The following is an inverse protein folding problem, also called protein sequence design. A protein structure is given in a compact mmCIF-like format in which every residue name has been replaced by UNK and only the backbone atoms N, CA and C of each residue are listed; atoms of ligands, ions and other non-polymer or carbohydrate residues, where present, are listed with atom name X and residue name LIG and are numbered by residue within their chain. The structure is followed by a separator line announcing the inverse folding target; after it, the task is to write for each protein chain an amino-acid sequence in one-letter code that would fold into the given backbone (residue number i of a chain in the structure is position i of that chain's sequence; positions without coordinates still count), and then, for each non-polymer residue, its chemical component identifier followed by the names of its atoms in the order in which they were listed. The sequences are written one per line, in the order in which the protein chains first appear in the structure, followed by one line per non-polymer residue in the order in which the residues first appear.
data_IF_903771002758
#
_entry.id   IF_903771002758
#
_cell.length_a   1.000
_cell.length_b   1.000
_cell.length_c   1.000
_cell.angle_alpha   90.00
_cell.angle_beta   90.00
_cell.angle_gamma   90.00
#
_symmetry.space_group_name_H-M   'P 1'
#
loop_
_entity.id
_entity.type
_entity.pdbx_description
1 polymer ?
#
# COMPACT_ATOMS: atom_id res chain seq x y z
N UNK A 1 -26.30 31.24 -59.60
CA UNK A 1 -27.55 30.43 -59.45
C UNK A 1 -26.90 29.04 -58.65
N UNK A 2 -26.14 28.37 -59.39
CA UNK A 2 -25.53 26.70 -58.65
C UNK A 2 -24.70 27.02 -57.60
N UNK A 3 -23.87 28.08 -57.20
CA UNK A 3 -23.51 28.08 -55.96
C UNK A 3 -24.46 28.54 -54.88
N UNK A 4 -25.42 28.96 -54.98
CA UNK A 4 -26.60 29.29 -54.12
C UNK A 4 -27.53 28.14 -53.43
N UNK A 5 -27.86 27.32 -55.02
CA UNK A 5 -28.70 26.16 -54.54
C UNK A 5 -28.14 25.04 -53.40
N UNK A 6 -26.21 24.72 -54.25
CA UNK A 6 -25.32 24.02 -53.32
C UNK A 6 -25.56 24.79 -51.88
N UNK A 7 -25.15 25.70 -51.02
CA UNK A 7 -25.22 26.68 -50.40
C UNK A 7 -26.41 26.30 -49.32
N UNK A 8 -27.75 26.49 -50.09
CA UNK A 8 -29.08 25.89 -49.36
C UNK A 8 -28.97 24.73 -48.93
N UNK A 9 -28.27 24.06 -49.40
CA UNK A 9 -28.93 22.28 -49.23
C UNK A 9 -27.57 21.87 -47.87
N UNK A 10 -26.59 22.55 -47.86
CA UNK A 10 -26.00 22.43 -46.92
C UNK A 10 -26.24 22.64 -45.31
N UNK A 11 -26.77 24.05 -45.84
CA UNK A 11 -27.22 24.83 -44.46
C UNK A 11 -28.46 23.67 -44.23
N UNK A 12 -29.24 22.99 -45.15
CA UNK A 12 -30.60 22.26 -44.84
C UNK A 12 -30.01 20.87 -44.04
N UNK A 13 -29.54 20.46 -44.47
CA UNK A 13 -28.20 19.48 -44.03
C UNK A 13 -27.30 19.50 -42.41
N UNK A 14 -27.08 20.50 -42.29
CA UNK A 14 -26.74 21.08 -40.89
C UNK A 14 -27.63 21.24 -39.98
N UNK A 15 -28.68 21.67 -40.48
CA UNK A 15 -29.83 22.05 -39.29
C UNK A 15 -30.58 20.64 -38.50
N UNK A 16 -30.58 19.85 -40.14
CA UNK A 16 -30.91 18.36 -39.25
C UNK A 16 -30.23 17.83 -38.70
N UNK A 17 -28.87 17.54 -38.85
CA UNK A 17 -28.08 16.64 -38.12
C UNK A 17 -28.11 17.67 -37.00
N UNK A 18 -27.87 18.87 -36.54
CA UNK A 18 -28.16 19.43 -35.39
C UNK A 18 -29.31 19.49 -34.26
N UNK A 19 -30.49 18.87 -34.84
CA UNK A 19 -31.92 18.63 -34.25
C UNK A 19 -31.19 17.23 -33.72
N UNK A 20 -30.86 16.36 -34.57
CA UNK A 20 -30.54 15.24 -34.40
C UNK A 20 -29.92 15.36 -33.36
N UNK A 21 -28.91 15.68 -33.31
CA UNK A 21 -27.35 15.73 -32.01
C UNK A 21 -27.84 16.00 -30.44
N UNK A 22 -28.83 17.21 -31.00
CA UNK A 22 -29.46 17.71 -29.62
C UNK A 22 -30.30 17.05 -28.66
N UNK A 23 -31.15 16.39 -29.71
CA UNK A 23 -32.11 15.06 -29.18
C UNK A 23 -31.39 13.87 -28.55
N UNK A 24 -30.23 13.79 -28.83
CA UNK A 24 -29.57 12.24 -28.62
C UNK A 24 -28.36 13.17 -27.14
N UNK A 25 -28.67 14.39 -27.16
CA UNK A 25 -27.78 14.74 -25.83
C UNK A 25 -28.74 14.94 -24.88
N UNK A 26 -29.90 15.65 -25.04
CA UNK A 26 -31.19 15.70 -24.30
C UNK A 26 -31.47 14.22 -23.39
N UNK A 27 -31.53 13.10 -24.35
CA UNK A 27 -31.53 12.39 -23.64
C UNK A 27 -30.66 11.08 -23.31
N UNK A 28 -29.67 11.43 -23.62
CA UNK A 28 -28.48 11.36 -22.29
C UNK A 28 -28.23 11.66 -21.21
N UNK A 29 -28.36 12.93 -21.17
CA UNK A 29 -28.74 13.79 -20.16
C UNK A 29 -29.67 13.23 -18.86
N UNK A 30 -31.01 13.04 -19.49
CA UNK A 30 -31.97 12.56 -18.63
C UNK A 30 -31.73 10.96 -18.15
N UNK A 31 -31.04 10.06 -18.96
CA UNK A 31 -30.47 8.72 -18.34
C UNK A 31 -29.24 9.24 -17.72
N UNK A 32 -28.32 10.11 -17.12
CA UNK A 32 -27.76 10.30 -16.42
C UNK A 32 -27.75 10.81 -15.29
N UNK A 33 -29.23 11.32 -14.98
CA UNK A 33 -30.02 11.84 -14.13
C UNK A 33 -30.57 10.83 -13.30
N UNK A 34 -30.69 8.88 -13.29
CA UNK A 34 -31.07 8.42 -12.77
C UNK A 34 -30.07 7.25 -11.83
N UNK A 35 -28.62 7.66 -12.21
CA UNK A 35 -27.23 7.58 -12.15
C UNK A 35 -26.78 8.37 -10.87
N UNK A 36 -26.79 9.52 -10.94
CA UNK A 36 -26.14 10.67 -10.01
C UNK A 36 -27.40 10.67 -8.89
N UNK A 37 -26.60 11.64 -7.79
CA UNK A 37 -27.70 12.00 -6.82
C UNK A 37 -27.79 13.61 -7.33
N UNK A 38 -27.17 14.40 -8.16
CA UNK A 38 -27.35 15.57 -8.48
C UNK A 38 -28.44 15.81 -9.64
N UNK A 39 -29.71 15.60 -9.54
CA UNK A 39 -30.56 15.29 -10.36
C UNK A 39 -30.72 16.67 -11.22
N UNK A 40 -30.49 17.91 -10.44
CA UNK A 40 -31.00 19.23 -10.76
C UNK A 40 -30.09 19.77 -11.88
N UNK A 41 -28.77 19.06 -11.92
CA UNK A 41 -27.81 19.56 -13.16
C UNK A 41 -28.24 18.62 -14.57
N UNK A 42 -28.72 17.50 -14.38
CA UNK A 42 -29.35 16.82 -15.35
C UNK A 42 -30.20 17.60 -16.21
N UNK A 43 -30.69 17.85 -14.90
CA UNK A 43 -32.39 18.58 -15.32
C UNK A 43 -32.22 19.74 -16.34
N UNK A 44 -31.33 20.66 -15.82
CA UNK A 44 -31.01 21.99 -16.26
C UNK A 44 -30.31 21.58 -17.96
N UNK A 45 -29.65 20.59 -17.98
CA UNK A 45 -28.48 20.13 -19.62
C UNK A 45 -29.64 19.81 -20.20
N UNK A 46 -30.83 18.82 -19.97
CA UNK A 46 -31.27 18.42 -20.76
C UNK A 46 -32.34 19.09 -21.46
N UNK A 47 -32.78 19.94 -20.44
CA UNK A 47 -34.16 21.07 -20.55
C UNK A 47 -33.35 22.22 -21.57
N UNK A 48 -31.40 22.38 -21.56
CA UNK A 48 -30.76 23.15 -22.51
C UNK A 48 -31.13 22.74 -23.82
N UNK A 49 -30.76 21.52 -23.49
CA UNK A 49 -30.52 20.87 -25.45
C UNK A 49 -32.10 20.29 -25.71
N UNK A 50 -33.20 20.53 -25.14
CA UNK A 50 -34.50 20.33 -25.85
C UNK A 50 -34.81 21.73 -26.08
N UNK A 51 -34.31 23.47 -25.60
CA UNK A 51 -34.73 24.19 -26.17
C UNK A 51 -33.81 24.70 -27.34
N UNK A 52 -32.44 24.25 -27.40
CA UNK A 52 -31.85 24.48 -28.44
C UNK A 52 -32.55 23.51 -29.09
N UNK A 53 -32.95 22.19 -29.31
CA UNK A 53 -33.67 21.60 -30.20
C UNK A 53 -34.25 22.41 -31.13
N UNK A 54 -35.59 22.85 -30.15
CA UNK A 54 -36.88 23.79 -30.69
C UNK A 54 -36.47 24.76 -31.58
N UNK A 55 -35.33 25.88 -30.93
CA UNK A 55 -34.96 26.66 -31.67
C UNK A 55 -34.20 26.40 -32.88
N UNK A 56 -33.81 24.63 -33.24
CA UNK A 56 -33.41 24.42 -34.49
C UNK A 56 -34.37 24.29 -35.76
N UNK A 57 -35.54 23.75 -34.93
CA UNK A 57 -36.95 23.23 -35.76
C UNK A 57 -37.81 24.79 -36.29
N UNK A 58 -37.54 25.56 -35.00
CA UNK A 58 -38.32 26.84 -35.66
C UNK A 58 -37.43 27.58 -36.83
N UNK A 59 -35.94 27.23 -37.08
CA UNK A 59 -34.70 28.06 -37.65
C UNK A 59 -35.47 27.57 -39.12
N UNK A 60 -35.87 25.92 -38.94
CA UNK A 60 -36.01 24.76 -39.80
C UNK A 60 -37.03 25.06 -40.88
N UNK A 61 -37.92 25.88 -40.45
CA UNK A 61 -39.54 26.84 -40.37
C UNK A 61 -39.52 27.79 -41.18
N UNK A 62 -38.40 28.50 -40.78
CA UNK A 62 -37.94 29.95 -41.12
C UNK A 62 -37.33 29.76 -43.02
N UNK A 63 -36.43 28.64 -42.52
CA UNK A 63 -35.66 28.07 -44.33
C UNK A 63 -37.15 27.88 -44.85
N UNK A 64 -38.18 27.30 -44.89
CA UNK A 64 -38.81 26.95 -45.96
C UNK A 64 -39.88 27.98 -46.26
N UNK A 65 -40.12 29.55 -45.32
CA UNK A 65 -41.01 30.29 -45.31
C UNK A 65 -40.40 31.51 -45.80
N UNK A 66 -39.08 31.50 -46.10
CA UNK A 66 -38.19 32.35 -46.92
C UNK A 66 -38.20 33.91 -46.55
N UNK A 67 -38.91 34.19 -45.15
CA UNK A 67 -38.48 35.58 -44.59
C UNK A 67 -39.15 35.63 -42.77
N UNK A 68 -38.35 35.57 -41.94
CA UNK A 68 -38.55 35.60 -40.43
C UNK A 68 -38.83 36.99 -40.33
N UNK A 69 -39.94 36.80 -39.42
CA UNK A 69 -40.46 38.41 -38.78
C UNK A 69 -39.46 38.62 -38.13
N UNK A 70 -39.76 40.16 -37.27
CA UNK A 70 -39.08 40.75 -36.73
C UNK A 70 -39.09 40.35 -35.11
N UNK A 71 -39.98 39.83 -35.04
CA UNK A 71 -40.26 39.31 -33.30
C UNK A 71 -40.48 37.33 -33.00
N UNK A 72 -39.86 37.39 -34.25
CA UNK A 72 -39.36 35.63 -34.19
C UNK A 72 -37.80 35.41 -33.59
N UNK A 73 -36.92 36.68 -34.56
CA UNK A 73 -35.57 36.67 -34.19
C UNK A 73 -35.27 37.52 -32.68
N UNK A 74 -36.38 38.08 -32.22
CA UNK A 74 -36.15 38.53 -30.75
C UNK A 74 -36.36 37.58 -30.15
N UNK A 75 -37.29 36.70 -30.07
CA UNK A 75 -37.67 35.24 -28.80
C UNK A 75 -36.42 34.44 -29.37
N UNK A 76 -35.96 33.98 -30.56
CA UNK A 76 -34.43 33.43 -30.92
C UNK A 76 -33.37 33.94 -29.74
N UNK A 77 -33.39 35.19 -29.81
CA UNK A 77 -31.98 35.55 -29.04
C UNK A 77 -31.81 35.38 -27.87
N UNK A 78 -33.78 35.82 -26.90
CA UNK A 78 -33.57 36.02 -25.63
C UNK A 78 -33.81 34.00 -24.82
N UNK A 79 -34.58 33.43 -25.92
CA UNK A 79 -34.08 32.17 -25.67
C UNK A 79 -32.79 31.40 -25.47
N UNK A 80 -31.94 31.93 -26.50
CA UNK A 80 -30.20 31.55 -26.49
C UNK A 80 -29.72 32.19 -25.28
N UNK A 81 -29.94 33.11 -24.78
CA UNK A 81 -29.84 33.71 -23.28
C UNK A 81 -30.34 32.69 -22.53
N UNK A 82 -31.28 32.61 -22.46
CA UNK A 82 -31.87 31.83 -21.22
C UNK A 82 -31.14 30.41 -21.61
N UNK A 83 -31.21 29.58 -22.20
CA UNK A 83 -30.25 28.38 -22.99
C UNK A 83 -28.94 27.93 -21.76
N UNK A 84 -28.20 29.18 -22.45
CA UNK A 84 -26.59 29.70 -21.57
C UNK A 84 -26.95 29.65 -20.39
N UNK A 85 -27.61 30.46 -19.90
CA UNK A 85 -27.65 30.14 -18.01
C UNK A 85 -27.98 29.28 -17.71
N UNK A 86 -29.30 28.30 -18.21
CA UNK A 86 -29.28 26.96 -17.80
C UNK A 86 -28.24 25.74 -17.92
N UNK A 87 -27.03 25.98 -19.02
CA UNK A 87 -25.94 25.68 -19.25
C UNK A 87 -24.60 25.63 -18.50
N UNK A 88 -24.72 27.17 -18.13
CA UNK A 88 -23.77 27.52 -17.14
C UNK A 88 -24.01 27.18 -15.47
N UNK A 89 -25.13 27.13 -15.32
CA UNK A 89 -25.65 26.89 -13.96
C UNK A 89 -25.82 25.08 -13.88
N UNK A 90 -26.13 24.20 -15.14
CA UNK A 90 -25.91 23.06 -15.26
C UNK A 90 -24.28 22.65 -14.71
N UNK A 91 -23.87 23.17 -15.29
CA UNK A 91 -22.08 23.18 -15.32
C UNK A 91 -21.61 23.08 -14.06
N UNK A 92 -22.23 24.48 -13.50
CA UNK A 92 -21.71 24.11 -12.31
C UNK A 92 -22.07 23.11 -10.87
N UNK A 93 -22.87 22.92 -11.25
CA UNK A 93 -23.64 22.02 -10.05
C UNK A 93 -23.04 20.43 -10.54
N UNK A 94 -22.51 20.23 -11.86
CA UNK A 94 -21.45 19.17 -12.10
C UNK A 94 -20.26 19.42 -11.53
N UNK A 95 -19.65 20.44 -11.69
CA UNK A 95 -18.49 20.73 -10.77
C UNK A 95 -18.46 20.24 -9.42
N UNK A 96 -19.44 20.41 -8.56
CA UNK A 96 -19.49 19.53 -7.13
C UNK A 96 -19.84 18.16 -7.09
N UNK A 97 -20.24 17.38 -8.31
CA UNK A 97 -20.27 16.59 -8.30
C UNK A 97 -18.59 15.37 -8.23
N UNK A 98 -17.72 16.48 -9.41
CA UNK A 98 -16.54 15.69 -9.69
C UNK A 98 -15.64 15.61 -7.85
N UNK A 99 -15.95 17.60 -7.37
CA UNK A 99 -15.22 17.40 -5.95
C UNK A 99 -16.12 16.56 -5.05
N UNK A 100 -16.96 16.30 -5.14
CA UNK A 100 -17.53 15.07 -3.54
C UNK A 100 -17.06 13.67 -4.23
N UNK A 101 -16.71 13.42 -5.57
CA UNK A 101 -16.81 11.81 -5.66
C UNK A 101 -15.21 11.85 -5.23
N UNK A 102 -14.22 13.08 -5.70
CA UNK A 102 -12.62 13.31 -5.34
C UNK A 102 -12.56 13.22 -3.95
N UNK A 103 -13.05 13.67 -3.34
CA UNK A 103 -13.43 13.74 -1.53
C UNK A 103 -13.50 12.14 -1.18
N UNK A 104 -14.54 11.62 -1.39
CA UNK A 104 -15.10 10.30 -1.43
C UNK A 104 -13.89 9.24 -1.67
N UNK A 105 -13.15 9.28 -2.58
CA UNK A 105 -12.11 8.31 -2.99
C UNK A 105 -10.75 8.83 -2.17
N UNK A 106 -10.47 10.00 -1.34
CA UNK A 106 -9.73 10.47 -0.73
C UNK A 106 -9.90 9.91 0.20
N UNK A 107 -11.08 9.74 1.00
CA UNK A 107 -11.42 9.64 2.42
C UNK A 107 -11.26 8.19 2.35
N UNK A 108 -11.74 6.98 1.56
CA UNK A 108 -11.38 5.58 1.23
C UNK A 108 -9.98 5.66 1.77
N UNK A 109 -9.73 5.98 0.49
CA UNK A 109 -7.40 5.47 0.39
C UNK A 109 -7.01 5.78 1.91
N UNK A 110 -7.79 7.07 2.80
CA UNK A 110 -7.39 7.39 3.85
C UNK A 110 -7.62 6.10 5.21
N UNK A 111 -9.39 5.91 5.00
CA UNK A 111 -9.74 5.24 5.81
C UNK A 111 -9.02 3.73 5.74
N UNK A 112 -8.91 3.31 4.46
CA UNK A 112 -7.76 1.68 4.00
C UNK A 112 -6.75 1.72 4.80
N UNK A 113 -5.60 2.99 5.02
CA UNK A 113 -4.22 2.78 5.43
C UNK A 113 -4.86 3.38 6.56
N UNK A 114 -6.11 3.78 7.85
CA UNK A 114 -6.01 3.85 9.08
C UNK A 114 -5.98 2.21 9.33
N UNK A 115 -7.05 1.79 8.43
CA UNK A 115 -7.54 -0.04 9.07
C UNK A 115 -5.85 -0.38 8.96
N UNK A 116 -5.14 -0.86 7.69
CA UNK A 116 -4.06 -1.17 8.01
C UNK A 116 -3.25 -1.13 9.17
N UNK A 117 -2.49 0.39 9.19
CA UNK A 117 -2.11 0.83 10.22
C UNK A 117 -2.10 0.12 11.81
N UNK A 118 -3.76 0.24 12.07
CA UNK A 118 -4.08 -0.48 12.90
C UNK A 118 -4.22 -1.95 13.36
N UNK A 119 -4.31 -2.68 12.36
CA UNK A 119 -3.71 -4.01 11.99
C UNK A 119 -2.18 -4.26 12.17
N UNK A 120 -1.53 -3.66 11.80
CA UNK A 120 -0.16 -3.55 12.20
C UNK A 120 0.75 -3.19 13.29
N UNK A 121 0.00 -2.73 13.82
CA UNK A 121 0.18 -1.74 15.58
C UNK A 121 -0.15 -2.97 16.62
N UNK A 122 -1.46 -3.42 16.27
CA UNK A 122 -2.20 -4.72 17.09
C UNK A 122 -0.99 -5.72 17.23
N UNK A 123 -0.86 -6.12 15.64
CA UNK A 123 0.39 -7.04 15.78
C UNK A 123 0.86 -7.59 16.56
N UNK A 124 2.07 -6.18 16.31
CA UNK A 124 3.37 -5.81 16.77
C UNK A 124 3.19 -5.50 18.47
N UNK A 125 2.15 -5.24 18.77
CA UNK A 125 1.50 -5.10 20.39
C UNK A 125 1.18 -6.55 20.94
N UNK A 126 0.29 -7.30 20.21
CA UNK A 126 0.70 -8.88 20.50
C UNK A 126 2.13 -9.46 20.24
N UNK A 127 2.46 -9.54 19.76
CA UNK A 127 3.88 -10.24 19.36
C UNK A 127 4.64 -9.56 20.40
N UNK A 128 4.98 -7.91 21.42
CA UNK A 128 5.46 -7.98 22.32
C UNK A 128 4.60 -8.51 23.71
N UNK A 129 3.81 -8.54 23.49
CA UNK A 129 2.80 -9.31 24.75
C UNK A 129 3.52 -10.73 24.81
N UNK A 130 2.97 -11.09 23.85
CA UNK A 130 3.58 -12.75 24.07
C UNK A 130 4.76 -13.15 24.30
N UNK A 131 5.78 -11.79 23.75
CA UNK A 131 7.16 -12.31 24.28
C UNK A 131 7.60 -12.13 25.55
N UNK A 132 6.78 -10.71 26.27
CA UNK A 132 6.92 -10.81 27.81
C UNK A 132 6.01 -12.29 28.33
N UNK A 133 5.02 -12.69 28.05
CA UNK A 133 4.62 -13.35 28.77
C UNK A 133 5.05 -14.71 28.77
N UNK A 134 5.88 -15.23 27.68
CA UNK A 134 7.26 -16.67 27.67
C UNK A 134 8.10 -16.25 28.73
N UNK A 135 8.81 -14.96 28.59
CA UNK A 135 9.78 -14.87 29.13
C UNK A 135 9.65 -14.79 30.65
N UNK A 136 8.81 -14.22 31.16
CA UNK A 136 8.01 -13.87 32.44
C UNK A 136 7.38 -14.83 33.29
N UNK A 137 6.69 -15.97 32.20
CA UNK A 137 5.97 -16.97 32.58
C UNK A 137 6.95 -17.90 32.72
N UNK A 138 7.44 -18.69 31.68
CA UNK A 138 8.44 -19.76 31.54
C UNK A 138 9.82 -19.73 31.45
N UNK A 139 10.21 -18.97 31.60
CA UNK A 139 12.11 -18.40 31.95
C UNK A 139 11.97 -18.99 33.38
N UNK A 140 11.19 -18.31 34.84
CA UNK A 140 11.53 -18.31 36.02
C UNK A 140 10.92 -20.58 36.47
N UNK A 141 10.29 -20.39 35.96
CA UNK A 141 9.69 -21.77 35.72
C UNK A 141 10.71 -23.27 35.60
N UNK A 142 11.26 -23.03 33.90
CA UNK A 142 12.43 -23.78 33.59
C UNK A 142 13.67 -23.19 34.55
N UNK A 143 13.71 -22.25 34.83
CA UNK A 143 15.30 -21.54 35.83
C UNK A 143 15.31 -22.64 37.26
N UNK A 144 13.69 -22.27 37.92
CA UNK A 144 13.12 -23.62 39.00
C UNK A 144 13.74 -25.03 39.28
N UNK A 145 13.14 -25.45 37.74
CA UNK A 145 13.22 -26.97 37.51
C UNK A 145 14.90 -27.20 36.83
N UNK A 146 15.78 -26.42 36.66
CA UNK A 146 17.08 -26.48 36.58
C UNK A 146 17.79 -26.56 37.76
N UNK A 147 17.99 -25.42 38.76
CA UNK A 147 17.99 -25.57 39.89
C UNK A 147 18.14 -27.19 41.08
N UNK A 148 16.56 -27.30 40.84
CA UNK A 148 15.80 -28.55 41.46
C UNK A 148 16.81 -29.80 41.23
N UNK A 149 17.25 -29.63 39.39
CA UNK A 149 17.99 -30.92 39.07
C UNK A 149 19.54 -30.62 39.99
N UNK A 150 19.51 -29.50 39.25
CA UNK A 150 21.12 -29.25 40.30
C UNK A 150 21.49 -30.12 41.41
N UNK A 151 20.69 -29.57 42.27
CA UNK A 151 20.40 -30.22 43.85
C UNK A 151 20.27 -31.60 43.98
N UNK A 152 20.07 -32.18 43.06
CA UNK A 152 19.75 -34.00 42.80
C UNK A 152 21.44 -34.15 42.62
N UNK A 153 22.27 -33.63 41.54
CA UNK A 153 23.40 -34.12 41.08
C UNK A 153 24.07 -34.65 41.92
N UNK A 154 24.39 -34.05 43.06
CA UNK A 154 24.78 -34.58 43.98
C UNK A 154 24.54 -35.42 45.01
N UNK A 155 23.29 -36.03 44.73
CA UNK A 155 22.88 -37.08 45.69
C UNK A 155 22.60 -38.37 44.92
N UNK A 156 22.64 -38.20 43.33
CA UNK A 156 22.51 -39.58 42.90
C UNK A 156 23.81 -39.80 42.35
N UNK A 157 24.69 -41.02 42.96
CA UNK A 157 25.78 -41.76 42.78
C UNK A 157 25.85 -42.56 41.89
N UNK A 158 24.77 -43.33 41.28
CA UNK A 158 24.80 -44.13 40.13
C UNK A 158 25.04 -44.27 39.14
N UNK A 159 25.67 -44.52 37.99
CA UNK A 159 26.16 -44.72 37.02
C UNK A 159 25.06 -43.77 36.08
N UNK A 160 23.43 -44.53 36.34
CA UNK A 160 22.17 -44.97 35.16
C UNK A 160 21.61 -43.29 35.82
N UNK A 161 21.32 -43.37 36.74
CA UNK A 161 21.02 -42.17 37.17
C UNK A 161 21.46 -40.71 37.03
N UNK A 162 22.75 -40.54 36.91
CA UNK A 162 23.48 -39.76 36.42
C UNK A 162 23.86 -39.50 34.88
N UNK A 163 23.52 -40.54 34.20
CA UNK A 163 23.06 -40.35 32.89
C UNK A 163 21.66 -39.90 32.46
N UNK A 164 20.53 -40.04 32.90
CA UNK A 164 19.82 -39.65 32.98
C UNK A 164 19.43 -37.99 33.46
N UNK A 165 19.45 -37.51 34.45
CA UNK A 165 20.38 -36.31 34.96
C UNK A 165 20.72 -35.62 33.88
N UNK A 166 21.98 -35.98 33.47
CA UNK A 166 22.65 -34.80 32.68
C UNK A 166 22.06 -34.79 31.40
N UNK A 167 20.56 -36.39 30.66
CA UNK A 167 20.05 -35.97 29.79
C UNK A 167 18.85 -34.94 29.50
N UNK A 168 18.34 -34.93 31.36
CA UNK A 168 16.95 -33.64 31.43
C UNK A 168 17.85 -32.65 31.72
N UNK A 169 19.09 -32.32 31.89
CA UNK A 169 19.91 -30.93 32.15
C UNK A 169 19.65 -30.49 30.95
N UNK A 170 20.17 -31.52 29.74
CA UNK A 170 20.61 -31.06 28.69
C UNK A 170 19.29 -30.49 27.85
N UNK A 171 18.43 -31.38 28.14
CA UNK A 171 16.98 -31.05 27.45
C UNK A 171 16.12 -29.79 28.42
N UNK A 172 16.40 -29.60 29.26
CA UNK A 172 15.79 -28.13 30.21
C UNK A 172 17.02 -27.12 29.97
N UNK A 173 18.40 -27.16 29.49
CA UNK A 173 19.14 -26.00 28.74
C UNK A 173 18.58 -25.99 27.24
N UNK A 174 18.28 -26.79 26.72
CA UNK A 174 17.52 -26.37 25.41
C UNK A 174 16.08 -25.71 25.29
N UNK A 175 15.40 -26.18 25.92
CA UNK A 175 13.94 -25.65 26.34
C UNK A 175 14.35 -24.26 26.73
N UNK A 176 15.04 -23.95 27.57
CA UNK A 176 15.53 -22.45 27.87
C UNK A 176 15.77 -21.85 26.71
N UNK A 177 16.99 -21.83 25.72
CA UNK A 177 17.13 -21.50 24.82
C UNK A 177 16.40 -21.32 23.92
N UNK A 178 15.89 -22.36 23.68
CA UNK A 178 14.73 -22.01 22.66
C UNK A 178 13.37 -21.35 22.93
N UNK A 179 12.89 -20.91 24.11
CA UNK A 179 12.23 -20.20 24.83
C UNK A 179 12.87 -18.49 24.47
N UNK A 180 14.10 -18.51 24.91
CA UNK A 180 14.63 -17.34 24.48
C UNK A 180 14.72 -16.83 23.15
N UNK A 181 15.18 -17.97 22.31
CA UNK A 181 15.03 -17.27 20.49
C UNK A 181 12.97 -17.15 20.36
N UNK A 182 12.47 -17.71 20.51
CA UNK A 182 11.26 -17.63 20.43
C UNK A 182 11.04 -16.18 20.79
N UNK A 183 11.23 -15.54 22.49
CA UNK A 183 11.03 -14.67 22.73
C UNK A 183 11.36 -13.08 22.27
N UNK A 184 12.86 -13.23 21.59
CA UNK A 184 13.79 -12.80 20.96
C UNK A 184 13.30 -11.98 19.50
N UNK A 185 12.87 -13.34 19.04
CA UNK A 185 12.29 -13.42 17.92
C UNK A 185 10.88 -12.44 17.53
N UNK A 186 9.83 -12.71 18.56
CA UNK A 186 8.72 -12.02 18.91
C UNK A 186 9.07 -10.59 19.27
N UNK A 187 10.11 -10.19 19.86
CA UNK A 187 10.28 -8.84 20.55
C UNK A 187 11.62 -8.46 20.65
N UNK A 188 12.51 -8.18 20.05
CA UNK A 188 13.56 -8.39 20.31
C UNK A 188 14.11 -7.12 21.55
N UNK A 189 14.39 -7.23 22.86
CA UNK A 189 15.07 -6.38 23.42
C UNK A 189 16.48 -6.04 23.69
N UNK A 190 17.09 -6.72 22.73
CA UNK A 190 18.66 -5.74 22.05
C UNK A 190 17.87 -4.64 21.20
N UNK A 191 16.69 -4.31 20.43
CA UNK A 191 16.51 -3.10 19.55
C UNK A 191 15.69 -2.60 20.84
N UNK A 192 15.06 -2.63 22.06
CA UNK A 192 14.90 -1.45 22.48
C UNK A 192 15.75 -1.08 23.77
N UNK A 193 16.63 -1.57 23.91
CA UNK A 193 17.98 -1.54 24.72
C UNK A 193 19.06 -0.83 24.19
N UNK A 194 19.61 -1.62 22.98
CA UNK A 194 20.91 -1.08 22.49
C UNK A 194 20.94 -0.80 20.89
N UNK A 195 19.44 -0.64 20.85
CA UNK A 195 19.43 0.20 19.18
C UNK A 195 19.17 -0.69 18.19
N UNK A 196 19.18 -0.21 16.92
CA UNK A 196 18.91 -1.09 15.47
C UNK A 196 20.41 -1.68 15.17
N UNK A 197 21.51 -1.52 14.88
CA UNK A 197 22.79 -1.26 14.66
C UNK A 197 23.46 -2.83 15.66
N UNK A 198 22.95 -2.66 16.80
CA UNK A 198 23.18 -3.54 17.94
C UNK A 198 22.43 -4.94 17.57
N UNK A 199 21.20 -4.39 17.19
CA UNK A 199 20.46 -5.67 17.26
C UNK A 199 20.63 -6.68 15.84
N UNK A 200 20.66 -5.61 14.61
CA UNK A 200 21.00 -6.72 13.59
C UNK A 200 22.87 -7.33 13.61
N UNK A 201 23.52 -6.02 14.28
CA UNK A 201 24.94 -6.90 14.37
C UNK A 201 24.46 -8.44 15.85
N UNK A 202 23.78 -8.42 16.58
CA UNK A 202 23.53 -9.65 17.15
C UNK A 202 22.80 -10.72 16.50
N UNK A 203 22.32 -10.69 15.77
CA UNK A 203 20.99 -11.38 14.59
C UNK A 203 22.23 -11.72 13.74
N UNK A 204 22.72 -11.05 12.74
CA UNK A 204 23.89 -11.65 11.96
C UNK A 204 25.29 -12.52 12.58
N UNK A 205 25.55 -12.59 13.81
CA UNK A 205 26.69 -13.06 14.42
C UNK A 205 25.94 -14.67 14.76
N UNK A 206 24.89 -14.55 15.10
CA UNK A 206 24.07 -15.83 15.62
C UNK A 206 23.75 -16.65 14.83
N UNK A 207 23.61 -15.75 13.37
CA UNK A 207 23.67 -16.80 11.98
C UNK A 207 24.94 -16.87 11.56
N UNK A 208 25.83 -16.46 11.53
CA UNK A 208 27.16 -16.60 11.34
C UNK A 208 27.67 -18.09 11.92
N UNK A 209 27.45 -17.81 13.30
CA UNK A 209 28.08 -18.81 14.06
C UNK A 209 27.35 -20.63 13.34
N UNK A 210 26.17 -20.79 13.10
CA UNK A 210 25.56 -22.21 12.58
C UNK A 210 25.98 -21.81 11.09
N UNK A 211 26.97 -21.23 10.44
CA UNK A 211 27.82 -21.47 8.94
C UNK A 211 26.68 -22.18 7.64
N UNK A 212 25.78 -21.53 7.89
CA UNK A 212 24.81 -22.11 6.48
C UNK A 212 24.51 -20.78 5.86
N UNK A 213 24.87 -19.53 6.42
CA UNK A 213 25.09 -18.46 5.17
C UNK A 213 26.59 -17.81 6.13
N UNK A 214 27.39 -16.65 5.05
CA UNK A 214 28.11 -15.54 5.35
C UNK A 214 27.50 -14.35 4.85
N UNK A 215 27.23 -13.63 6.43
CA UNK A 215 26.58 -12.20 6.42
C UNK A 215 27.36 -11.31 6.67
N UNK A 216 28.00 -10.25 6.17
CA UNK A 216 28.61 -9.37 6.20
C UNK A 216 27.54 -8.11 6.35
N UNK A 217 28.01 -7.83 8.03
CA UNK A 217 26.86 -6.24 8.16
C UNK A 217 27.59 -5.10 8.54
N UNK A 218 27.32 -4.39 7.77
CA UNK A 218 28.23 -2.75 8.28
C UNK A 218 27.49 -1.76 8.76
N UNK A 219 27.52 -0.52 8.96
CA UNK A 219 26.80 0.21 9.38
C UNK A 219 27.86 1.31 10.27
N UNK A 220 27.32 2.63 9.84
CA UNK A 220 28.02 3.84 10.08
C UNK A 220 27.00 4.84 11.40
N UNK A 221 25.90 4.07 12.01
CA UNK A 221 25.15 4.66 13.13
C UNK A 221 25.50 4.28 14.31
N UNK A 222 26.58 3.20 14.87
CA UNK A 222 26.78 2.92 16.08
C UNK A 222 25.93 2.92 17.36
N UNK A 223 25.75 4.49 17.83
CA UNK A 223 24.79 4.47 18.96
C UNK A 223 23.37 5.44 18.51
N UNK A 224 23.42 5.89 16.90
CA UNK A 224 22.44 6.56 16.81
C UNK A 224 21.09 6.01 16.83
N UNK A 225 20.23 6.53 17.78
CA UNK A 225 18.80 5.99 17.14
C UNK A 225 17.86 6.74 16.17
N UNK A 226 17.17 5.26 15.75
CA UNK A 226 15.79 6.49 14.97
C UNK A 226 14.55 6.35 15.89
N UNK A 227 13.69 6.43 15.55
CA UNK A 227 12.07 6.53 16.21
C UNK A 227 11.78 4.96 16.33
N UNK A 228 11.40 4.74 17.49
CA UNK A 228 11.11 3.44 17.75
C UNK A 228 10.22 2.19 16.48
N UNK A 229 9.32 3.10 15.92
CA UNK A 229 8.85 2.42 15.10
C UNK A 229 9.38 2.31 13.64
N UNK A 230 10.52 2.98 13.80
CA UNK A 230 11.59 2.94 12.13
C UNK A 230 12.48 1.50 12.84
N UNK A 231 13.05 1.95 13.61
CA UNK A 231 13.91 1.04 14.07
C UNK A 231 13.48 -0.49 13.94
N UNK A 232 11.91 -0.71 14.79
CA UNK A 232 11.60 -2.14 14.45
C UNK A 232 10.86 -2.40 13.04
N UNK A 233 10.67 -1.59 12.02
CA UNK A 233 10.02 -1.80 10.57
C UNK A 233 11.55 -2.11 10.11
N UNK A 234 12.70 -1.58 10.37
CA UNK A 234 14.07 -1.98 9.94
C UNK A 234 14.57 -3.34 10.36
N UNK A 235 14.47 -3.34 11.18
CA UNK A 235 15.14 -4.76 12.00
C UNK A 235 14.06 -5.81 11.62
N UNK A 236 12.57 -5.54 11.79
CA UNK A 236 11.77 -6.22 10.94
C UNK A 236 12.05 -7.36 9.34
N UNK A 237 12.47 -6.30 8.61
CA UNK A 237 12.47 -6.73 7.03
C UNK A 237 14.04 -7.19 6.95
N UNK A 238 15.07 -6.69 7.76
CA UNK A 238 16.30 -7.66 7.93
C UNK A 238 16.02 -9.06 8.32
N UNK A 239 15.34 -9.12 9.41
CA UNK A 239 15.36 -10.39 9.37
C UNK A 239 14.37 -11.65 8.68
N UNK A 240 13.51 -10.75 8.24
CA UNK A 240 12.19 -11.06 7.32
C UNK A 240 13.44 -11.26 5.69
N UNK A 241 14.22 -10.56 5.20
CA UNK A 241 15.05 -10.83 4.06
C UNK A 241 16.01 -12.17 4.43
N UNK A 242 17.00 -11.96 5.47
CA UNK A 242 17.68 -12.89 5.44
C UNK A 242 17.22 -14.46 5.68
N UNK A 243 15.94 -14.16 6.37
CA UNK A 243 15.24 -15.75 6.53
C UNK A 243 14.90 -15.77 4.74
N UNK A 244 14.40 -15.18 4.12
CA UNK A 244 14.23 -15.49 2.79
C UNK A 244 15.25 -16.31 1.91
N UNK A 245 16.59 -15.43 2.10
CA UNK A 245 17.49 -15.87 1.55
C UNK A 245 18.21 -17.26 2.12
N UNK A 246 18.11 -17.49 3.44
CA UNK A 246 18.25 -18.63 3.71
C UNK A 246 17.48 -20.05 3.12
N UNK A 247 15.92 -19.57 3.72
CA UNK A 247 14.90 -20.99 3.11
C UNK A 247 14.85 -21.04 1.45
N UNK A 248 14.80 -20.07 0.82
CA UNK A 248 14.42 -20.03 -0.21
C UNK A 248 15.39 -19.34 -1.64
N UNK A 249 16.71 -18.42 -1.50
CA UNK A 249 17.08 -18.34 -2.31
C UNK A 249 18.56 -19.07 -2.66
N UNK A 250 19.05 -20.40 -1.27
CA UNK A 250 20.07 -20.70 -1.22
C UNK A 250 21.63 -20.20 -1.38
N UNK A 251 21.82 -18.83 -1.24
CA UNK A 251 22.72 -17.74 -1.06
C UNK A 251 23.98 -18.73 -0.20
N UNK A 252 24.75 -18.09 -0.64
CA UNK A 252 26.26 -18.47 0.30
C UNK A 252 26.55 -17.35 1.01
N UNK A 253 26.34 -15.94 0.45
CA UNK A 253 26.74 -14.78 1.07
C UNK A 253 25.51 -13.29 0.86
N UNK A 254 25.56 -12.93 2.25
CA UNK A 254 24.46 -11.87 2.21
C UNK A 254 25.37 -10.59 2.72
N UNK A 255 25.25 -9.36 1.88
CA UNK A 255 25.68 -8.26 2.41
C UNK A 255 24.62 -7.30 3.19
N UNK A 256 24.50 -6.54 3.90
CA UNK A 256 24.22 -5.56 4.81
C UNK A 256 24.84 -4.40 4.75
N UNK A 257 24.34 -3.18 4.68
CA UNK A 257 24.74 -1.81 4.80
C UNK A 257 23.91 -0.79 5.48
N UNK A 258 23.58 0.03 6.90
CA UNK A 258 22.65 0.57 7.70
C UNK A 258 23.43 2.10 7.20
N UNK A 259 23.18 2.51 6.87
CA UNK A 259 23.76 4.32 6.63
C UNK A 259 23.00 5.54 7.15
N UNK A 260 23.17 6.19 7.80
CA UNK A 260 22.98 7.65 8.32
C UNK A 260 23.65 8.48 7.60
N UNK A 261 22.51 9.41 6.88
CA UNK A 261 22.65 10.50 5.79
C UNK A 261 22.64 11.62 6.72
N UNK A 262 22.31 13.09 5.71
CA UNK A 262 21.82 14.13 6.80
C UNK A 262 20.20 14.36 7.43
N UNK A 263 19.74 13.79 5.89
CA UNK A 263 18.46 13.68 6.22
C UNK A 263 16.91 12.27 5.68
N UNK A 264 18.23 11.29 6.02
CA UNK A 264 17.61 9.80 5.70
C UNK A 264 18.42 8.73 6.07
N UNK A 265 17.85 7.82 6.76
CA UNK A 265 18.53 6.41 6.56
C UNK A 265 18.54 5.45 5.69
N UNK A 266 19.43 4.64 5.26
CA UNK A 266 19.42 3.57 4.26
C UNK A 266 19.72 2.31 4.32
N UNK A 267 18.97 1.55 4.29
CA UNK A 267 19.22 -0.07 4.52
C UNK A 267 19.19 -0.64 3.04
N UNK A 268 20.43 -1.35 2.64
CA UNK A 268 21.21 -1.77 1.41
C UNK A 268 21.55 -3.55 1.95
N UNK A 269 20.47 -4.66 1.55
CA UNK A 269 20.46 -6.01 1.30
C UNK A 269 20.90 -6.45 0.26
N UNK A 270 21.62 -7.51 0.24
CA UNK A 270 21.71 -7.94 -1.02
C UNK A 270 22.13 -9.43 -0.79
N UNK A 271 21.97 -10.19 -1.55
CA UNK A 271 22.53 -11.69 -1.42
C UNK A 271 22.65 -12.28 -3.06
N UNK A 272 23.42 -13.65 -2.94
CA UNK A 272 24.02 -14.21 -3.85
C UNK A 272 23.12 -15.29 -4.49
N UNK A 273 21.99 -15.45 -3.86
CA UNK A 273 21.08 -16.49 -4.31
C UNK A 273 20.84 -16.64 -5.54
N UNK A 274 20.23 -17.56 -5.71
CA UNK A 274 19.38 -18.08 -7.29
C UNK A 274 18.09 -16.66 -7.55
N UNK A 275 17.88 -16.02 -7.09
CA UNK A 275 16.94 -14.97 -7.53
C UNK A 275 15.80 -15.35 -7.84
N UNK A 276 15.00 -14.39 -8.09
CA UNK A 276 13.62 -15.02 -8.56
C UNK A 276 12.89 -13.75 -9.46
N UNK A 277 11.78 -13.96 -10.36
CA UNK A 277 11.20 -12.95 -11.08
C UNK A 277 10.29 -12.27 -10.51
N UNK A 278 10.30 -10.90 -10.39
CA UNK A 278 10.27 -9.95 -9.50
C UNK A 278 8.38 -9.87 -10.27
N UNK A 279 7.96 -10.13 -11.54
CA UNK A 279 7.33 -10.08 -12.38
C UNK A 279 6.30 -10.79 -11.99
N UNK A 280 6.56 -12.05 -11.32
CA UNK A 280 5.64 -13.15 -11.03
C UNK A 280 4.88 -13.13 -9.94
N UNK A 281 5.55 -11.54 -8.86
CA UNK A 281 4.85 -11.56 -7.26
C UNK A 281 2.95 -11.21 -7.74
N UNK A 282 2.16 -12.03 -8.07
CA UNK A 282 1.00 -11.51 -8.19
C UNK A 282 0.07 -11.45 -7.16
N UNK A 283 -0.19 -10.48 -6.41
CA UNK A 283 -0.75 -9.94 -5.20
C UNK A 283 -1.75 -11.09 -4.56
N UNK A 284 -2.03 -12.15 -5.16
CA UNK A 284 -2.75 -13.15 -4.47
C UNK A 284 -1.93 -14.32 -4.18
N UNK A 285 -0.51 -14.22 -4.68
CA UNK A 285 -0.15 -15.53 -4.09
C UNK A 285 0.52 -15.31 -2.32
N UNK A 286 0.38 -16.63 -1.55
CA UNK A 286 0.69 -16.61 -0.33
C UNK A 286 2.10 -16.48 -0.64
N UNK A 287 2.98 -17.44 -1.38
CA UNK A 287 4.62 -17.30 -1.15
C UNK A 287 5.31 -15.69 -1.40
N UNK A 288 4.17 -14.45 -1.09
CA UNK A 288 4.62 -13.18 -1.65
C UNK A 288 4.51 -12.27 -0.33
N UNK A 289 3.86 -13.22 0.26
CA UNK A 289 3.35 -12.25 1.74
C UNK A 289 3.99 -11.53 2.70
N UNK A 290 5.62 -12.53 2.59
CA UNK A 290 6.60 -11.29 3.66
C UNK A 290 7.27 -10.51 3.36
N UNK A 291 7.78 -10.36 2.07
CA UNK A 291 8.09 -9.21 1.12
C UNK A 291 6.85 -8.47 1.00
N UNK A 292 5.61 -8.44 0.70
CA UNK A 292 4.54 -7.64 0.75
C UNK A 292 4.41 -7.07 1.95
N UNK A 293 4.77 -7.52 3.20
CA UNK A 293 4.75 -7.04 4.37
C UNK A 293 5.83 -6.39 5.04
N UNK A 294 6.73 -6.50 4.34
CA UNK A 294 8.06 -5.27 4.19
C UNK A 294 7.55 -4.42 3.92
N UNK A 295 7.20 -4.40 2.32
CA UNK A 295 7.13 -2.97 1.90
C UNK A 295 5.24 -2.54 2.28
N UNK A 296 4.65 -2.99 2.84
CA UNK A 296 3.41 -1.90 3.88
C UNK A 296 4.15 -1.68 5.07
N UNK A 297 4.84 -2.50 6.06
CA UNK A 297 5.32 -1.48 6.72
C UNK A 297 6.48 -0.74 7.01
N UNK A 298 7.26 -0.51 6.02
CA UNK A 298 8.03 0.40 5.27
C UNK A 298 7.26 1.53 5.24
N UNK A 299 5.96 1.37 4.53
CA UNK A 299 5.02 2.66 4.19
C UNK A 299 4.53 3.46 4.51
N UNK A 300 4.30 2.33 6.24
CA UNK A 300 3.60 3.28 7.45
C UNK A 300 4.39 3.99 8.29
N UNK A 301 5.86 4.12 7.99
CA UNK A 301 6.71 5.00 8.44
C UNK A 301 7.09 5.60 7.50
N UNK A 302 6.32 6.08 6.48
CA UNK A 302 6.93 6.77 5.08
C UNK A 302 8.07 6.93 4.27
N UNK A 303 8.21 5.53 4.77
CA UNK A 303 9.49 5.31 3.82
C UNK A 303 9.19 4.59 2.67
N UNK A 304 10.71 4.70 1.69
CA UNK A 304 10.20 3.64 0.46
C UNK A 304 10.98 2.43 0.65
N UNK A 305 10.72 1.68 0.24
CA UNK A 305 10.99 0.22 -0.25
C UNK A 305 11.13 -0.16 -1.96
N UNK A 306 12.43 -0.79 -2.36
CA UNK A 306 12.34 -1.16 -3.56
C UNK A 306 13.19 -2.48 -3.33
N UNK A 307 12.91 -3.17 -4.32
CA UNK A 307 13.27 -4.59 -4.64
C UNK A 307 13.41 -5.11 -5.74
N UNK A 308 14.99 -5.57 -6.21
CA UNK A 308 15.38 -6.20 -7.42
C UNK A 308 15.57 -7.46 -7.10
N UNK A 309 15.16 -8.62 -7.83
CA UNK A 309 15.46 -9.55 -8.33
C UNK A 309 15.67 -10.23 -9.52
N UNK A 310 16.54 -11.08 -9.83
CA UNK A 310 16.46 -11.79 -11.67
C UNK A 310 17.65 -12.80 -11.13
N UNK A 311 16.34 -14.11 -11.76
CA UNK A 311 16.94 -15.17 -11.96
C UNK A 311 18.63 -15.90 -12.49
N UNK A 312 19.22 -16.23 -11.17
CA UNK A 312 20.58 -16.58 -11.13
C UNK A 312 21.92 -15.36 -10.94
N UNK A 313 20.60 -14.22 -10.66
CA UNK A 313 21.35 -12.74 -10.16
C UNK A 313 21.90 -12.21 -8.60
N UNK A 314 20.71 -13.27 -7.78
CA UNK A 314 20.65 -13.32 -6.66
C UNK A 314 19.21 -12.18 -5.86
N UNK A 315 19.48 -11.37 -4.85
CA UNK A 315 18.29 -10.40 -4.50
C UNK A 315 18.80 -9.20 -4.04
N UNK A 316 18.70 -7.78 -4.34
CA UNK A 316 18.82 -6.56 -3.28
C UNK A 316 17.74 -6.04 -3.30
N UNK A 317 17.71 -5.34 -2.03
CA UNK A 317 16.87 -4.65 -1.54
C UNK A 317 17.53 -3.31 -0.92
N UNK A 318 16.30 -2.33 -1.32
CA UNK A 318 16.57 -1.06 -0.98
C UNK A 318 15.32 -0.36 0.48
N UNK A 319 15.99 0.08 1.30
CA UNK A 319 15.03 0.98 2.33
C UNK A 319 15.69 2.08 2.57
N UNK A 320 14.51 3.28 2.15
CA UNK A 320 15.07 4.57 2.56
C UNK A 320 14.09 4.97 3.90
N UNK A 321 14.41 5.81 4.92
CA UNK A 321 13.66 6.23 5.59
C UNK A 321 14.21 7.85 6.22
N UNK A 322 13.14 8.84 5.87
CA UNK A 322 13.64 10.10 6.32
C UNK A 322 13.88 10.19 7.75
N UNK A 323 14.32 10.96 7.73
CA UNK A 323 14.75 10.99 9.75
C UNK A 323 13.81 11.93 10.29
#
# INVERSE_FOLDING_TARGET
MYNYKVLSMVRLIALIISIILQIIAAVIALRFMKLTKYRLSWILLSLSFAFMAVLKIIQLFEFFRGTPSFTWQLINEWLGVLISVMIIGGVILIRELFYSLKRAETDRIRSEKRVINAIINTEENERKRFAKDLHDGLGPILSTVKMSLSALTDRIKDSSGSVILNNTNHLINEAISTIKDISNNLSPHILTNFGLTSAISAFTTKINQTKAVEIDFKSNMETLRLDNDKEVVVYRAVCELINNSILHSGASRIEIELNKHEKFVTLQFYDNGRGFDTSSLSKEDTKGMGLSNIETRVKTVEGVFILESTPGKGTSALIKLID
#
